data_IF_730089420207
#
_entry.id   IF_730089420207
#
_cell.length_a   1.000
_cell.length_b   1.000
_cell.length_c   1.000
_cell.angle_alpha   90.00
_cell.angle_beta   90.00
_cell.angle_gamma   90.00
#
_symmetry.space_group_name_H-M   'P 1'
#
loop_
_entity.id
_entity.type
_entity.pdbx_description
1 polymer ?
#
# COMPACT_ATOMS: atom_id res chain seq x y z
N UNK A 1 -57.88 10.23 47.11
CA UNK A 1 -57.94 10.04 45.80
C UNK A 1 -56.63 11.64 45.15
N UNK A 2 -56.26 10.63 44.51
CA UNK A 2 -55.19 11.95 42.70
C UNK A 2 -54.10 10.59 42.25
N UNK A 3 -54.82 10.64 41.18
CA UNK A 3 -53.28 9.55 40.69
C UNK A 3 -52.98 10.70 39.92
N UNK A 4 -51.65 10.89 39.49
CA UNK A 4 -50.51 11.62 38.97
C UNK A 4 -50.02 10.36 38.21
N UNK A 5 -50.36 9.95 37.21
CA UNK A 5 -50.19 9.92 35.66
C UNK A 5 -49.32 10.64 34.98
N UNK A 6 -47.65 10.73 34.34
CA UNK A 6 -47.44 11.51 33.15
C UNK A 6 -45.66 11.32 33.77
N UNK A 7 -44.94 10.72 32.55
CA UNK A 7 -45.18 10.16 31.10
C UNK A 7 -43.91 10.49 31.06
N UNK A 8 -43.80 8.56 30.94
CA UNK A 8 -42.13 8.36 30.43
C UNK A 8 -41.38 8.78 28.91
N UNK A 9 -40.70 9.61 28.74
CA UNK A 9 -40.02 9.94 27.86
C UNK A 9 -39.25 9.15 27.81
N UNK A 10 -39.32 8.09 26.37
CA UNK A 10 -38.41 7.25 25.79
C UNK A 10 -37.68 8.08 25.09
N UNK A 11 -36.36 8.58 25.06
CA UNK A 11 -35.61 9.19 23.90
C UNK A 11 -34.67 7.95 23.07
N UNK A 12 -35.41 7.47 21.99
CA UNK A 12 -34.77 6.62 21.33
C UNK A 12 -33.79 7.17 20.42
N UNK A 13 -32.51 6.46 21.31
CA UNK A 13 -31.19 6.81 21.04
C UNK A 13 -30.32 5.96 19.63
N UNK A 14 -31.16 7.31 18.39
CA UNK A 14 -30.85 6.59 16.71
C UNK A 14 -29.63 6.21 16.91
N UNK A 15 -28.81 5.37 17.26
CA UNK A 15 -27.20 4.96 16.88
C UNK A 15 -27.73 4.89 15.07
N UNK A 16 -27.02 6.12 14.93
CA UNK A 16 -26.83 6.03 13.35
C UNK A 16 -25.44 5.08 13.11
N UNK A 17 -25.05 4.04 12.34
CA UNK A 17 -24.33 3.69 12.00
C UNK A 17 -23.36 4.49 10.92
N UNK A 18 -22.65 5.55 11.70
CA UNK A 18 -21.40 6.23 10.78
C UNK A 18 -20.40 4.80 11.30
N UNK A 19 -20.43 3.55 10.62
CA UNK A 19 -19.26 2.99 9.88
C UNK A 19 -18.67 4.08 9.44
N UNK A 20 -17.69 4.35 9.68
CA UNK A 20 -16.49 4.99 9.12
C UNK A 20 -16.30 4.19 7.61
N UNK A 21 -16.29 4.41 6.64
CA UNK A 21 -16.23 3.49 5.25
C UNK A 21 -14.62 3.39 5.63
N UNK A 22 -13.48 2.74 6.05
CA UNK A 22 -12.24 2.56 5.77
C UNK A 22 -12.17 2.44 3.72
N UNK A 23 -11.54 3.82 3.22
CA UNK A 23 -11.59 3.55 1.90
C UNK A 23 -10.49 2.29 1.36
N UNK A 24 -11.01 1.37 1.95
CA UNK A 24 -10.61 -0.31 1.07
C UNK A 24 -10.44 0.07 -0.26
N UNK A 25 -9.28 -0.32 -0.96
CA UNK A 25 -9.46 -0.91 -2.00
C UNK A 25 -10.68 -1.60 -2.65
N UNK A 26 -11.12 -1.10 -3.48
CA UNK A 26 -12.30 -2.57 -4.44
C UNK A 26 -11.62 -3.84 -4.62
N UNK A 27 -12.42 -5.42 -4.58
CA UNK A 27 -11.63 -6.37 -5.24
C UNK A 27 -11.40 -6.36 -6.53
N UNK A 28 -11.03 -6.76 -7.53
CA UNK A 28 -11.01 -7.02 -8.74
C UNK A 28 -9.70 -7.21 -9.63
N UNK A 29 -9.42 -6.97 -10.77
CA UNK A 29 -8.34 -7.56 -11.63
C UNK A 29 -8.03 -5.38 -11.50
N UNK A 30 -6.27 -5.73 -10.98
CA UNK A 30 -5.59 -4.15 -11.12
C UNK A 30 -4.21 -4.55 -11.88
N UNK A 31 -4.21 -3.42 -12.53
CA UNK A 31 -3.35 -2.95 -13.42
C UNK A 31 -2.32 -2.12 -12.47
N UNK A 32 -0.91 -2.70 -12.61
CA UNK A 32 -0.24 -1.89 -11.87
C UNK A 32 1.48 -1.44 -12.14
N UNK A 33 1.86 -0.78 -12.05
CA UNK A 33 3.36 -0.19 -12.79
C UNK A 33 4.34 0.73 -11.47
N UNK A 34 5.42 0.24 -11.75
CA UNK A 34 6.29 0.52 -11.06
C UNK A 34 7.57 1.31 -11.98
N UNK A 35 7.74 2.53 -12.05
CA UNK A 35 8.94 3.31 -12.80
C UNK A 35 10.04 3.56 -11.06
N UNK A 36 11.42 2.47 -11.85
CA UNK A 36 12.63 2.73 -10.83
C UNK A 36 13.59 3.53 -11.41
N UNK A 37 14.00 4.68 -10.45
CA UNK A 37 15.74 5.16 -10.64
C UNK A 37 16.48 5.19 -9.73
N UNK A 38 17.41 5.15 -10.30
CA UNK A 38 19.07 5.22 -9.19
C UNK A 38 19.10 6.79 -8.89
N UNK A 39 19.27 7.74 -8.80
CA UNK A 39 19.28 9.00 -8.22
C UNK A 39 21.11 9.45 -8.84
N UNK A 40 21.66 8.75 -8.43
CA UNK A 40 23.23 8.31 -8.47
C UNK A 40 24.18 8.26 -9.74
N UNK A 41 22.94 7.28 -10.66
CA UNK A 41 23.20 6.80 -11.92
C UNK A 41 22.10 7.15 -12.65
N UNK A 42 22.12 8.69 -13.22
CA UNK A 42 21.11 9.31 -13.96
C UNK A 42 20.73 8.61 -15.31
N UNK A 43 22.18 7.68 -15.96
CA UNK A 43 22.44 6.78 -17.35
C UNK A 43 21.61 5.84 -17.19
N UNK A 44 21.40 5.21 -15.81
CA UNK A 44 20.09 4.20 -15.40
C UNK A 44 19.02 4.25 -15.89
N UNK A 45 18.31 4.09 -17.01
CA UNK A 45 16.78 3.28 -17.68
C UNK A 45 16.79 2.11 -17.96
N UNK A 46 15.56 1.87 -17.24
CA UNK A 46 14.67 0.80 -17.49
C UNK A 46 13.25 0.94 -17.76
N UNK A 47 12.68 0.44 -18.80
CA UNK A 47 11.31 0.19 -18.79
C UNK A 47 10.32 0.19 -17.65
N UNK A 48 8.73 0.87 -17.17
CA UNK A 48 8.38 0.63 -16.28
C UNK A 48 8.03 -0.90 -16.33
N UNK A 49 7.84 -1.33 -14.81
CA UNK A 49 7.16 -2.78 -15.16
C UNK A 49 6.02 -2.76 -14.93
N UNK A 50 5.24 -3.74 -15.64
CA UNK A 50 3.43 -3.07 -15.67
C UNK A 50 3.00 -4.69 -14.86
N UNK A 51 2.30 -5.00 -13.97
CA UNK A 51 1.82 -6.36 -13.75
C UNK A 51 0.46 -6.34 -13.24
N UNK A 52 -0.34 -7.03 -14.07
CA UNK A 52 -2.24 -7.36 -13.59
C UNK A 52 -1.86 -8.18 -12.11
N UNK A 53 -2.61 -8.03 -11.16
CA UNK A 53 -2.77 -8.88 -10.05
C UNK A 53 -4.30 -8.45 -10.16
N UNK A 54 -4.80 -10.03 -9.69
CA UNK A 54 -6.57 -9.76 -8.72
C UNK A 54 -6.72 -9.52 -7.01
N UNK A 55 -6.98 -8.55 -6.79
CA UNK A 55 -7.61 -8.76 -5.53
C UNK A 55 -8.63 -9.67 -5.13
N UNK A 56 -8.60 -10.67 -4.06
CA UNK A 56 -10.02 -10.91 -3.41
C UNK A 56 -10.74 -10.06 -2.68
N UNK A 57 -12.09 -9.97 -1.70
CA UNK A 57 -12.24 -9.48 -0.88
C UNK A 57 -11.64 -9.25 0.36
N UNK A 58 -10.92 -10.68 0.51
CA UNK A 58 -9.83 -10.13 2.16
C UNK A 58 -8.54 -9.45 1.72
N UNK A 59 -7.96 -9.62 0.22
CA UNK A 59 -6.62 -8.78 -0.19
C UNK A 59 -7.32 -6.89 0.05
N UNK A 60 -8.40 -7.22 -0.40
CA UNK A 60 -9.33 -5.61 -0.84
C UNK A 60 -9.11 -5.09 0.84
N UNK A 61 -9.23 -5.48 1.80
CA UNK A 61 -9.35 -4.69 3.67
C UNK A 61 -7.66 -4.49 4.00
N UNK A 62 -6.58 -4.83 2.79
CA UNK A 62 -5.37 -4.56 3.21
C UNK A 62 -4.88 -4.09 1.90
N UNK A 63 -4.69 -2.37 1.82
CA UNK A 63 -3.99 -1.69 0.28
C UNK A 63 -2.74 -2.52 0.19
N UNK A 64 -2.06 -2.56 1.22
CA UNK A 64 -0.57 -3.12 1.13
C UNK A 64 -0.30 -4.37 0.21
N UNK A 65 -1.39 -4.95 0.10
CA UNK A 65 -1.28 -6.11 -1.21
C UNK A 65 -1.11 -5.86 -2.12
N UNK A 66 -1.73 -5.33 -3.22
CA UNK A 66 -0.86 -4.49 -4.21
C UNK A 66 0.22 -4.61 -4.42
N UNK A 67 0.97 -4.07 -3.09
CA UNK A 67 2.35 -4.23 -3.27
C UNK A 67 3.24 -5.28 -3.23
N UNK A 68 3.22 -6.09 -2.72
CA UNK A 68 3.55 -7.09 -2.22
C UNK A 68 4.49 -8.06 -3.32
N UNK A 69 3.52 -8.25 -4.88
CA UNK A 69 4.32 -8.80 -5.99
C UNK A 69 5.38 -7.81 -6.37
N UNK A 70 5.25 -6.59 -6.20
CA UNK A 70 5.99 -5.63 -6.94
C UNK A 70 6.93 -4.93 -6.29
N UNK A 71 6.63 -5.14 -4.81
CA UNK A 71 7.54 -4.15 -4.24
C UNK A 71 8.80 -4.02 -4.35
N UNK A 72 9.91 -4.65 -5.08
CA UNK A 72 11.08 -4.27 -5.91
C UNK A 72 11.72 -5.21 -6.71
N UNK A 73 12.04 -4.40 -7.94
CA UNK A 73 12.47 -5.79 -9.27
C UNK A 73 13.72 -6.34 -8.14
N UNK A 74 13.65 -7.84 -9.05
CA UNK A 74 14.93 -8.60 -8.85
C UNK A 74 15.33 -8.96 -7.13
N UNK A 75 14.03 -8.68 -6.42
CA UNK A 75 13.72 -8.90 -4.69
C UNK A 75 12.95 -9.72 -4.81
N UNK A 76 13.26 -10.63 -3.59
CA UNK A 76 12.33 -12.07 -2.99
C UNK A 76 12.03 -11.81 -1.54
N UNK A 77 11.12 -12.14 -1.50
CA UNK A 77 10.45 -12.07 0.57
C UNK A 77 10.72 -10.99 0.86
N UNK A 78 9.68 -10.24 0.13
CA UNK A 78 9.69 -8.62 0.90
C UNK A 78 8.53 -8.48 1.77
N UNK A 79 8.54 -8.32 2.91
CA UNK A 79 8.15 -8.13 4.18
C UNK A 79 7.88 -6.20 4.12
N UNK A 80 6.56 -6.29 4.34
CA UNK A 80 6.01 -4.57 4.80
C UNK A 80 5.59 -4.91 6.18
N UNK A 81 6.17 -3.92 7.18
CA UNK A 81 6.21 -3.61 7.99
C UNK A 81 5.95 -2.14 8.73
N UNK A 82 6.04 -1.90 9.85
CA UNK A 82 5.81 -0.32 10.34
C UNK A 82 4.39 0.49 9.67
N UNK A 83 3.26 -0.30 9.49
CA UNK A 83 2.06 0.32 8.66
C UNK A 83 1.81 1.59 9.99
N UNK A 84 2.27 3.03 9.50
CA UNK A 84 0.89 4.10 10.21
C UNK A 84 0.18 4.60 8.55
N UNK A 85 -1.18 5.23 9.56
CA UNK A 85 -1.51 6.29 8.51
C UNK A 85 -3.09 6.70 8.73
N UNK A 86 -4.09 6.76 7.64
CA UNK A 86 -5.32 6.89 7.94
C UNK A 86 -6.00 6.57 6.58
N UNK A 87 -7.29 6.36 6.61
CA UNK A 87 -8.03 6.17 5.44
C UNK A 87 -7.81 6.78 3.99
N UNK A 88 -7.20 6.26 2.90
CA UNK A 88 -7.01 6.84 1.52
C UNK A 88 -5.20 7.54 2.02
N UNK A 89 -4.63 6.89 3.07
CA UNK A 89 -2.72 6.87 3.22
C UNK A 89 -2.58 5.80 4.06
N UNK A 90 -1.23 5.64 3.40
CA UNK A 90 -0.19 5.06 4.79
C UNK A 90 1.36 4.98 3.99
N UNK A 91 1.65 5.03 5.11
CA UNK A 91 3.17 4.55 5.10
C UNK A 91 3.51 3.48 5.59
N UNK A 92 4.81 2.72 5.09
CA UNK A 92 5.29 1.66 5.50
C UNK A 92 7.06 1.34 5.55
N UNK A 93 7.42 0.56 6.18
CA UNK A 93 8.79 -0.01 6.07
C UNK A 93 8.75 -1.53 4.68
N UNK A 94 9.62 -1.54 3.99
CA UNK A 94 9.96 -2.74 3.33
C UNK A 94 11.21 -3.18 3.87
N UNK A 95 11.48 -4.46 3.99
CA UNK A 95 12.34 -5.21 3.80
C UNK A 95 12.59 -6.45 2.92
N UNK A 96 13.77 -6.40 2.43
CA UNK A 96 13.42 -7.89 1.54
C UNK A 96 14.77 -8.67 2.02
N UNK A 97 14.35 -9.72 1.56
CA UNK A 97 15.35 -11.19 1.40
C UNK A 97 16.02 -11.04 0.57
N UNK A 98 17.34 -11.77 0.93
CA UNK A 98 18.37 -12.11 0.14
C UNK A 98 19.38 -11.05 0.35
N UNK A 99 20.77 -11.37 -1.02
CA UNK A 99 22.23 -10.42 -0.48
C UNK A 99 22.21 -9.16 -0.65
N UNK A 100 21.05 -8.99 -1.11
CA UNK A 100 21.10 -7.64 -1.71
C UNK A 100 20.73 -6.86 -0.04
N UNK A 101 20.24 -7.22 0.84
CA UNK A 101 20.01 -6.25 1.91
C UNK A 101 18.97 -5.13 1.68
N UNK A 102 17.81 -5.13 0.53
CA UNK A 102 16.85 -4.12 0.02
C UNK A 102 16.08 -3.81 1.05
N UNK A 103 16.05 -2.59 1.48
CA UNK A 103 15.00 -2.35 2.43
C UNK A 103 15.04 -0.70 2.13
N UNK A 104 13.81 -0.27 3.34
CA UNK A 104 13.30 1.21 3.29
C UNK A 104 12.15 1.78 3.38
N UNK A 105 11.52 2.48 2.86
CA UNK A 105 10.25 3.80 3.52
C UNK A 105 9.37 4.03 2.53
N UNK A 106 7.96 3.67 2.41
CA UNK A 106 7.45 3.77 1.47
C UNK A 106 6.08 4.59 1.84
N UNK A 107 5.54 5.52 0.80
CA UNK A 107 4.32 6.15 1.16
C UNK A 107 3.27 6.50 0.04
N UNK A 108 2.18 5.80 0.50
CA UNK A 108 1.15 5.51 -0.68
C UNK A 108 -0.25 6.23 -0.26
N UNK A 109 -1.31 6.91 -1.32
CA UNK A 109 -2.38 7.47 -1.50
C UNK A 109 -3.04 6.56 -2.12
N UNK A 110 -4.27 6.42 -1.62
CA UNK A 110 -5.21 5.24 -2.25
C UNK A 110 -6.54 5.63 -2.21
N UNK A 111 -7.64 5.23 -3.35
CA UNK A 111 -8.44 5.38 -3.26
C UNK A 111 -9.15 4.00 -3.90
N UNK A 112 -10.72 3.50 -3.69
CA UNK A 112 -11.21 2.55 -3.95
C UNK A 112 -11.05 1.91 -5.37
N UNK A 113 -10.18 2.82 -6.10
CA UNK A 113 -10.37 2.69 -7.55
C UNK A 113 -8.51 2.76 -8.31
N UNK A 114 -8.05 3.35 -7.04
CA UNK A 114 -6.18 3.78 -7.96
C UNK A 114 -4.94 4.15 -6.42
N UNK A 115 -3.92 3.49 -6.48
CA UNK A 115 -2.77 3.26 -5.73
C UNK A 115 -1.81 4.79 -6.48
N UNK A 116 -1.17 5.25 -5.72
CA UNK A 116 -0.16 5.57 -6.65
C UNK A 116 0.85 5.83 -5.13
N UNK A 117 2.33 5.92 -5.38
CA UNK A 117 2.98 6.44 -4.55
C UNK A 117 4.74 6.42 -4.62
N UNK A 118 5.35 6.48 -3.88
CA UNK A 118 6.81 6.63 -3.34
C UNK A 118 7.55 5.23 -2.40
N UNK A 119 8.29 4.79 -3.43
CA UNK A 119 9.31 4.22 -2.45
C UNK A 119 10.78 4.72 -2.53
N UNK A 120 11.15 4.74 -1.28
CA UNK A 120 12.72 5.29 -1.20
C UNK A 120 12.92 4.35 -0.69
N UNK A 121 14.11 3.47 -1.62
CA UNK A 121 14.66 2.27 -1.17
C UNK A 121 16.37 2.23 -1.34
N UNK A 122 16.77 1.41 -0.65
CA UNK A 122 18.29 1.37 -0.69
C UNK A 122 18.87 0.01 -0.34
N UNK A 123 19.89 -0.88 -1.28
CA UNK A 123 20.31 -2.10 -1.44
C UNK A 123 21.67 -1.86 -2.09
N UNK A 124 22.56 -3.21 -1.66
CA UNK A 124 24.12 -3.34 -1.98
C UNK A 124 24.09 -3.21 -3.57
N UNK A 125 24.85 -2.73 -4.32
CA UNK A 125 24.97 -3.22 -5.80
C UNK A 125 26.74 -3.74 -5.66
N UNK A 126 26.70 -4.85 -6.85
CA UNK A 126 28.16 -5.67 -6.88
C UNK A 126 28.38 -6.48 -5.97
N UNK A 127 29.97 -7.23 -5.82
CA UNK A 127 29.93 -8.25 -5.25
C UNK A 127 29.61 -7.94 -3.84
N UNK A 128 29.60 -8.90 -3.14
CA UNK A 128 29.16 -9.42 -1.84
C UNK A 128 30.04 -8.98 -1.26
N UNK A 129 31.41 -8.91 -0.96
CA UNK A 129 32.76 -8.61 -0.65
C UNK A 129 32.95 -6.86 -0.43
N UNK A 130 32.00 -6.44 -1.45
CA UNK A 130 32.91 -4.66 -1.97
C UNK A 130 31.97 -3.97 -2.27
N UNK A 131 30.55 -4.33 -1.85
CA UNK A 131 29.14 -4.28 -2.54
C UNK A 131 29.13 -2.62 -2.09
N UNK A 132 28.55 -1.59 -2.91
CA UNK A 132 28.30 -0.62 -2.42
C UNK A 132 26.76 -0.19 -1.88
N UNK A 133 26.45 0.75 -1.02
CA UNK A 133 25.08 0.85 -0.71
C UNK A 133 24.66 1.88 -1.87
N UNK A 134 23.63 1.69 -2.59
CA UNK A 134 23.18 2.54 -3.39
C UNK A 134 21.38 2.73 -3.01
N UNK A 135 21.27 3.94 -3.01
CA UNK A 135 20.01 4.45 -2.88
C UNK A 135 18.96 4.56 -4.70
N UNK A 136 17.51 4.09 -4.34
CA UNK A 136 16.75 3.82 -5.48
C UNK A 136 15.42 4.95 -4.79
N UNK A 137 14.73 5.63 -5.75
CA UNK A 137 13.18 5.77 -5.84
C UNK A 137 12.54 5.54 -6.53
N UNK A 138 11.28 4.68 -6.03
CA UNK A 138 10.22 3.76 -7.29
C UNK A 138 9.20 4.58 -7.10
N UNK A 139 8.79 4.93 -8.29
CA UNK A 139 7.57 5.78 -8.29
C UNK A 139 6.56 4.75 -8.40
N UNK A 140 5.22 4.03 -8.05
CA UNK A 140 4.11 3.13 -8.21
C UNK A 140 2.65 3.64 -7.99
N UNK A 141 2.03 2.88 -9.44
CA UNK A 141 1.29 3.53 -8.98
C UNK A 141 -0.13 2.06 -10.04
N UNK A 142 -1.31 2.01 -9.87
CA UNK A 142 -2.36 0.96 -9.55
C UNK A 142 -3.47 1.71 -9.97
N UNK A 143 -4.20 0.74 -10.86
CA UNK A 143 -5.46 0.91 -11.10
C UNK A 143 -6.64 -0.41 -11.36
N UNK A 144 -7.65 -0.19 -10.71
CA UNK A 144 -8.63 -1.33 -11.09
C UNK A 144 -9.13 -0.92 -12.56
N UNK A 145 -9.14 -1.88 -13.06
CA UNK A 145 -9.26 -1.92 -14.88
C UNK A 145 -10.54 -3.25 -14.66
N UNK A 146 -11.06 -3.65 -13.99
CA UNK A 146 -11.70 -4.75 -13.97
C UNK A 146 -12.12 -6.06 -12.83
N UNK A 147 -13.27 -6.96 -13.01
CA UNK A 147 -13.28 -7.69 -12.36
C UNK A 147 -12.09 -9.28 -12.38
N UNK A 148 -11.71 -9.63 -11.30
CA UNK A 148 -10.86 -11.21 -12.02
C UNK A 148 -11.59 -11.96 -12.27
#
# INVERSE_FOLDING_TARGET
MQQVRLGLFVLGLAASPFAAAQADVRPGLWNMSVEFSVPSDPAFKQPAITRPQCLTAADARDPSRLLAEMSVPGATGCAISGKTGSSGHFEFDVKCEGIFAIGGHGSVDYTPDTLQGTLNLDFNLGDPKAAKRTGSVSRVMARRVGDC
#
